data_IF_938504054210
#
_entry.id   IF_938504054210
#
_cell.length_a   1.000
_cell.length_b   1.000
_cell.length_c   1.000
_cell.angle_alpha   90.00
_cell.angle_beta   90.00
_cell.angle_gamma   90.00
#
_symmetry.space_group_name_H-M   'P 1'
#
loop_
_entity.id
_entity.type
_entity.pdbx_description
1 polymer ?
#
# COMPACT_ATOMS: atom_id res chain seq x y z
N UNK A 1 12.77 5.24 -14.49
CA UNK A 1 11.82 5.53 -13.70
C UNK A 1 12.18 6.93 -12.75
N UNK A 2 11.23 7.72 -13.06
CA UNK A 2 11.48 8.98 -12.28
C UNK A 2 10.76 8.89 -10.95
N UNK A 3 12.05 9.14 -10.29
CA UNK A 3 11.42 9.07 -8.47
C UNK A 3 10.71 9.91 -7.90
N UNK A 4 9.40 10.13 -7.89
CA UNK A 4 8.69 11.14 -7.53
C UNK A 4 9.33 11.57 -5.98
N UNK A 5 8.91 12.74 -5.34
CA UNK A 5 8.59 13.10 -3.92
C UNK A 5 7.70 12.40 -3.48
N UNK A 6 7.92 12.16 -1.79
CA UNK A 6 6.73 11.90 -1.15
C UNK A 6 5.67 12.96 -0.86
N UNK A 7 6.01 14.27 -1.14
CA UNK A 7 4.64 15.19 -1.20
C UNK A 7 4.16 15.31 -2.68
N UNK A 8 4.77 14.87 -3.93
CA UNK A 8 4.26 14.79 -5.21
C UNK A 8 3.39 13.23 -5.35
N UNK A 9 3.61 11.93 -4.78
CA UNK A 9 2.68 11.16 -4.27
C UNK A 9 1.72 11.56 -3.71
N UNK A 10 1.89 11.97 -2.51
CA UNK A 10 0.83 12.20 -1.73
C UNK A 10 -0.04 13.49 -2.49
N UNK A 11 -0.09 14.06 -3.25
CA UNK A 11 -0.31 15.44 -3.90
C UNK A 11 -1.32 14.50 -4.93
N UNK A 12 -0.50 13.91 -6.18
CA UNK A 12 -1.49 12.29 -7.04
C UNK A 12 -2.32 11.44 -6.13
N UNK A 13 -2.09 11.45 -4.92
CA UNK A 13 -2.94 10.39 -4.01
C UNK A 13 -4.02 11.37 -3.90
N UNK A 14 -4.15 12.29 -3.23
CA UNK A 14 -5.45 13.16 -2.79
C UNK A 14 -6.37 13.51 -3.99
N UNK A 15 -6.04 13.86 -5.03
CA UNK A 15 -6.17 14.95 -6.38
C UNK A 15 -6.86 13.25 -7.05
N UNK A 16 -6.77 12.01 -7.00
CA UNK A 16 -7.10 10.96 -7.82
C UNK A 16 -8.47 10.35 -7.39
N UNK A 17 -7.95 10.19 -5.37
CA UNK A 17 -9.15 9.86 -4.58
C UNK A 17 -10.25 10.51 -4.63
N UNK A 18 -9.75 11.88 -4.67
CA UNK A 18 -11.02 12.78 -4.51
C UNK A 18 -12.04 12.80 -5.97
N UNK A 19 -11.34 12.76 -6.78
CA UNK A 19 -12.01 11.95 -8.15
C UNK A 19 -12.60 10.93 -8.10
N UNK A 20 -12.17 9.66 -7.69
CA UNK A 20 -12.79 8.79 -7.32
C UNK A 20 -14.19 8.92 -6.92
N UNK A 21 -13.47 9.48 -4.85
CA UNK A 21 -14.88 9.56 -4.20
C UNK A 21 -16.07 10.21 -4.56
N UNK A 22 -15.80 11.59 -5.63
CA UNK A 22 -16.97 12.33 -6.24
C UNK A 22 -17.73 11.47 -7.04
N UNK A 23 -17.48 10.65 -7.95
CA UNK A 23 -17.86 9.48 -8.53
C UNK A 23 -18.96 9.19 -7.30
N UNK A 24 -18.60 8.49 -6.37
CA UNK A 24 -19.82 7.58 -5.61
C UNK A 24 -20.95 8.47 -4.71
N UNK A 25 -20.18 9.65 -4.42
CA UNK A 25 -21.39 10.84 -4.16
C UNK A 25 -22.39 11.23 -5.06
N UNK A 26 -21.59 11.34 -6.78
CA UNK A 26 -22.72 11.44 -7.74
C UNK A 26 -23.47 10.79 -7.79
N UNK A 27 -23.65 9.31 -7.36
CA UNK A 27 -24.50 8.48 -7.50
C UNK A 27 -24.89 7.90 -6.07
N UNK A 28 -25.24 8.84 -5.32
CA UNK A 28 -25.70 8.51 -3.76
C UNK A 28 -25.05 6.85 -2.90
N UNK A 29 -23.82 6.78 -3.47
CA UNK A 29 -23.16 5.55 -3.08
C UNK A 29 -22.85 5.93 -1.81
N UNK A 30 -22.59 5.36 -0.76
CA UNK A 30 -21.18 5.27 0.63
C UNK A 30 -20.01 4.92 0.03
N UNK A 31 -19.25 5.55 0.60
CA UNK A 31 -18.04 5.66 0.49
C UNK A 31 -17.26 3.93 0.79
N UNK A 32 -16.66 4.10 0.07
CA UNK A 32 -15.77 2.91 -0.28
C UNK A 32 -15.14 2.10 1.13
N UNK A 33 -15.17 1.17 1.61
CA UNK A 33 -14.45 0.43 2.98
C UNK A 33 -15.18 -0.92 2.44
N UNK A 34 -13.67 -1.44 3.78
CA UNK A 34 -13.30 -2.98 4.02
C UNK A 34 -14.65 -3.66 4.25
N UNK A 35 -15.74 -2.87 4.95
CA UNK A 35 -16.62 -3.29 6.13
C UNK A 35 -18.30 -3.50 4.79
N UNK A 36 -18.02 -2.57 3.78
CA UNK A 36 -18.72 -2.06 2.75
C UNK A 36 -18.88 -2.63 1.56
N UNK A 37 -17.53 -2.75 1.35
CA UNK A 37 -16.94 -2.80 -0.17
C UNK A 37 -17.47 -1.39 -1.08
N UNK A 38 -17.50 -1.64 -2.12
CA UNK A 38 -17.86 -0.08 -2.81
C UNK A 38 -19.38 0.12 -3.20
N UNK A 39 -19.79 -1.39 -3.03
CA UNK A 39 -21.57 -0.95 -3.47
C UNK A 39 -21.76 -0.88 -5.19
N UNK A 40 -20.43 -0.44 -5.91
CA UNK A 40 -20.91 -0.78 -7.28
C UNK A 40 -21.66 -1.81 -7.94
N UNK A 41 -22.62 -1.70 -8.95
CA UNK A 41 -23.18 -3.05 -9.70
C UNK A 41 -21.98 -3.63 -10.60
N UNK A 42 -21.92 -5.14 -10.24
CA UNK A 42 -20.90 -5.46 -11.44
C UNK A 42 -20.40 -5.83 -12.74
N UNK A 43 -22.13 -5.20 -12.76
CA UNK A 43 -22.52 -5.36 -14.59
C UNK A 43 -22.70 -3.88 -14.68
N UNK A 44 -22.22 -3.06 -14.40
CA UNK A 44 -21.79 -1.32 -14.42
C UNK A 44 -20.52 -1.18 -14.30
N UNK A 45 -19.58 -1.08 -15.12
CA UNK A 45 -18.30 -0.57 -15.45
C UNK A 45 -18.08 1.09 -15.06
N UNK A 46 -17.17 1.76 -14.24
CA UNK A 46 -17.27 2.65 -13.83
C UNK A 46 -16.72 3.67 -15.00
N UNK A 47 -17.08 4.70 -15.36
CA UNK A 47 -16.58 5.66 -16.66
C UNK A 47 -14.76 5.54 -16.96
N UNK A 48 -14.24 5.58 -17.65
CA UNK A 48 -13.17 5.07 -17.54
C UNK A 48 -11.58 6.05 -17.37
N UNK A 49 -12.17 7.33 -17.02
CA UNK A 49 -12.12 8.28 -16.08
C UNK A 49 -11.96 7.87 -14.57
N UNK A 50 -12.64 7.73 -14.17
CA UNK A 50 -12.98 7.35 -12.94
C UNK A 50 -12.21 5.75 -12.69
N UNK A 51 -12.00 5.08 -13.49
CA UNK A 51 -10.94 3.59 -13.21
C UNK A 51 -9.26 4.25 -13.60
N UNK A 52 -9.14 5.35 -14.73
CA UNK A 52 -7.75 5.86 -14.56
C UNK A 52 -7.26 6.39 -13.24
N UNK A 53 -8.48 7.30 -12.39
CA UNK A 53 -8.08 7.68 -11.66
C UNK A 53 -7.94 7.03 -10.02
N UNK A 54 -8.62 5.89 -10.07
CA UNK A 54 -8.57 4.82 -8.84
C UNK A 54 -7.23 4.59 -9.00
N UNK A 55 -6.90 3.80 -10.50
CA UNK A 55 -5.41 2.78 -10.88
C UNK A 55 -4.50 3.88 -10.51
N UNK A 56 -4.34 5.06 -10.74
CA UNK A 56 -3.49 6.15 -10.16
C UNK A 56 -2.93 5.91 -8.92
N UNK A 57 -4.15 6.82 -8.67
CA UNK A 57 -4.06 6.81 -7.04
C UNK A 57 -3.29 5.08 -6.41
N UNK A 58 -3.94 4.17 -6.76
CA UNK A 58 -3.28 2.75 -5.98
C UNK A 58 -1.44 2.75 -6.47
N UNK A 59 -1.26 3.08 -7.95
CA UNK A 59 0.13 3.16 -8.58
C UNK A 59 0.30 4.47 -7.45
N UNK A 60 0.11 5.50 -7.22
CA UNK A 60 1.08 6.59 -6.69
C UNK A 60 1.40 6.09 -4.94
N UNK A 61 0.34 5.42 -4.66
CA UNK A 61 0.38 4.58 -3.12
C UNK A 61 1.08 3.86 -2.76
N UNK A 62 1.43 2.69 -4.09
CA UNK A 62 2.73 1.85 -4.18
C UNK A 62 3.89 2.15 -4.21
N UNK A 63 3.85 3.33 -5.47
CA UNK A 63 4.88 3.81 -5.04
C UNK A 63 6.06 5.00 -4.05
N UNK A 64 4.51 5.25 -3.13
CA UNK A 64 5.06 6.03 -1.68
C UNK A 64 5.49 5.21 -1.13
N UNK A 65 4.30 3.85 -0.36
CA UNK A 65 4.94 2.46 -0.06
C UNK A 65 6.33 2.02 -0.02
N UNK A 66 6.84 1.99 -1.43
CA UNK A 66 8.07 1.51 -1.50
C UNK A 66 9.49 2.78 -1.34
N UNK A 67 9.06 3.62 -1.48
CA UNK A 67 9.65 4.82 -1.05
C UNK A 67 10.03 5.21 0.64
N UNK A 68 8.83 5.46 1.22
CA UNK A 68 9.28 4.83 3.24
C UNK A 68 9.89 4.28 3.30
N UNK A 69 9.84 2.72 3.01
CA UNK A 69 10.47 1.63 3.39
C UNK A 69 11.94 2.05 2.73
N UNK A 70 12.33 2.96 1.63
CA UNK A 70 13.42 3.91 1.85
C UNK A 70 14.03 2.14 1.10
N UNK A 71 15.35 2.38 0.74
CA UNK A 71 16.50 1.69 -0.40
C UNK A 71 16.31 0.37 0.17
N UNK A 72 16.20 -0.11 1.37
CA UNK A 72 16.25 -1.55 2.35
C UNK A 72 15.56 -2.08 2.65
N UNK A 73 13.80 -1.44 2.61
CA UNK A 73 12.72 -2.06 2.68
C UNK A 73 12.12 -3.14 1.63
N UNK A 74 12.46 -2.88 0.23
CA UNK A 74 12.60 -3.63 -0.67
C UNK A 74 12.86 -5.07 -0.31
N UNK A 75 13.56 -5.20 0.08
CA UNK A 75 14.48 -6.64 0.62
C UNK A 75 13.72 -7.75 1.94
N UNK A 76 13.01 -6.66 2.66
CA UNK A 76 12.59 -7.11 3.85
C UNK A 76 10.50 -7.51 3.38
N UNK A 77 9.97 -7.03 2.25
CA UNK A 77 8.56 -6.80 1.74
C UNK A 77 8.56 -8.21 0.39
N UNK A 78 9.24 -8.50 0.05
CA UNK A 78 9.06 -10.01 -0.52
C UNK A 78 8.63 -11.15 -0.11
N UNK A 79 7.05 -11.47 -0.63
CA UNK A 79 6.02 -12.31 0.39
C UNK A 79 7.13 -13.95 0.04
N UNK A 80 8.12 -13.61 -0.13
CA UNK A 80 9.43 -15.04 0.12
C UNK A 80 10.60 -15.32 0.56
N UNK A 81 11.30 -13.54 1.19
CA UNK A 81 12.24 -13.56 2.12
C UNK A 81 11.92 -14.06 3.49
N UNK A 82 10.78 -14.98 4.10
CA UNK A 82 10.85 -14.97 5.30
C UNK A 82 10.88 -16.62 5.56
N UNK A 83 11.47 -16.97 4.70
CA UNK A 83 11.84 -18.92 4.61
C UNK A 83 13.32 -18.77 4.32
N UNK A 84 14.24 -18.36 4.74
CA UNK A 84 15.32 -19.00 5.22
C UNK A 84 16.32 -18.63 6.23
N UNK A 85 15.60 -18.57 7.49
CA UNK A 85 16.94 -18.22 8.63
C UNK A 85 16.91 -19.99 8.93
N UNK A 86 18.12 -20.64 8.93
CA UNK A 86 18.76 -21.76 9.24
C UNK A 86 18.15 -21.50 10.52
N UNK A 87 17.63 -22.63 11.59
CA UNK A 87 17.46 -22.80 13.08
C UNK A 87 18.49 -23.00 13.42
N UNK A 88 19.64 -23.08 13.05
CA UNK A 88 20.74 -23.57 13.90
C UNK A 88 21.58 -22.21 15.00
N UNK A 89 21.62 -21.37 14.88
CA UNK A 89 22.23 -19.98 15.13
C UNK A 89 21.53 -19.18 16.09
N UNK A 90 20.22 -19.57 16.89
CA UNK A 90 19.50 -18.53 17.59
C UNK A 90 19.49 -18.95 18.92
N UNK A 91 20.39 -19.98 19.18
CA UNK A 91 20.81 -20.18 20.63
C UNK A 91 21.66 -20.18 21.16
N UNK A 92 22.78 -18.97 20.49
CA UNK A 92 23.79 -18.75 21.16
C UNK A 92 23.77 -16.83 21.28
N UNK A 93 22.46 -16.47 21.42
CA UNK A 93 22.65 -15.31 21.69
C UNK A 93 21.78 -14.73 23.30
N UNK A 94 21.14 -15.83 23.58
CA UNK A 94 20.16 -15.64 24.99
C UNK A 94 21.07 -16.04 25.82
N UNK A 95 22.45 -16.80 26.15
CA UNK A 95 23.06 -17.00 27.15
C UNK A 95 24.26 -16.18 27.67
N UNK A 96 24.30 -15.11 26.94
CA UNK A 96 25.00 -14.08 27.31
C UNK A 96 24.25 -12.94 28.12
N UNK A 97 23.43 -12.34 28.41
CA UNK A 97 22.48 -11.38 29.26
C UNK A 97 22.27 -11.96 30.20
N UNK A 98 22.75 -12.78 30.96
CA UNK A 98 21.83 -13.67 32.12
C UNK A 98 23.22 -14.04 33.36
N UNK A 99 24.59 -13.78 32.89
CA UNK A 99 25.38 -13.68 33.83
C UNK A 99 25.98 -12.43 33.47
N UNK A 100 25.42 -11.28 34.22
CA UNK A 100 26.07 -10.41 34.77
C UNK A 100 25.29 -9.64 35.56
N UNK A 101 26.11 -10.57 37.01
CA UNK A 101 25.71 -10.09 38.43
C UNK A 101 26.85 -11.05 38.74
#
# INVERSE_FOLDING_TARGET
>A
MASGSVSQYLSQIEENVKNYLEYFKSRDLPEPSYDAGDGLDPQQSPPNDIIASRNAAVEAANELHHLLLGPLGLFLSSPGDLIMFPRSKQRRLNTLLVTAD
#
